data_IF_966573735317
#
_entry.id   IF_966573735317
#
_cell.length_a   1.000
_cell.length_b   1.000
_cell.length_c   1.000
_cell.angle_alpha   90.00
_cell.angle_beta   90.00
_cell.angle_gamma   90.00
#
_symmetry.space_group_name_H-M   'P 1'
#
loop_
_entity.id
_entity.type
_entity.pdbx_description
1 polymer ?
#
# COMPACT_ATOMS: atom_id res chain seq x y z
N UNK A 1 -17.05 -16.39 7.88
CA UNK A 1 -15.90 -16.61 7.42
C UNK A 1 -15.74 -14.98 7.30
N UNK A 2 -14.08 -14.79 8.13
CA UNK A 2 -13.58 -13.38 8.27
C UNK A 2 -12.89 -13.33 6.96
N UNK A 3 -13.00 -12.63 6.04
CA UNK A 3 -12.33 -12.23 4.65
C UNK A 3 -11.43 -11.52 4.73
N UNK A 4 -11.10 -10.81 5.69
CA UNK A 4 -9.85 -10.01 5.87
C UNK A 4 -9.48 -10.23 7.90
N UNK A 5 -8.08 -10.34 7.82
CA UNK A 5 -8.13 -9.96 9.03
C UNK A 5 -6.75 -9.15 8.86
N UNK A 6 -6.30 -7.85 10.54
CA UNK A 6 -5.07 -7.36 10.70
C UNK A 6 -4.33 -8.10 11.83
N UNK A 7 -2.82 -8.19 11.50
CA UNK A 7 -2.41 -8.65 13.10
C UNK A 7 -0.50 -9.09 12.53
N UNK A 8 -0.54 -9.67 13.36
CA UNK A 8 1.20 -9.48 13.64
C UNK A 8 1.80 -10.44 12.66
N UNK A 9 2.32 -10.67 11.09
CA UNK A 9 3.17 -11.34 10.27
C UNK A 9 4.54 -10.97 10.36
N UNK A 10 5.52 -11.98 11.01
CA UNK A 10 7.00 -11.88 11.42
C UNK A 10 7.39 -10.28 12.32
N UNK A 11 8.01 -9.64 11.44
CA UNK A 11 8.12 -8.49 11.73
C UNK A 11 7.64 -7.18 11.37
N UNK A 12 6.06 -7.43 10.85
CA UNK A 12 4.98 -6.16 10.34
C UNK A 12 3.68 -6.54 11.20
N UNK A 13 3.21 -5.55 10.65
CA UNK A 13 1.82 -5.46 10.84
C UNK A 13 1.21 -5.70 9.58
N UNK A 14 -0.04 -6.27 9.25
CA UNK A 14 -0.27 -6.82 7.59
C UNK A 14 -1.95 -6.97 8.05
N UNK A 15 -2.19 -6.90 6.30
CA UNK A 15 -3.89 -7.16 6.47
C UNK A 15 -3.12 -8.62 5.40
N UNK A 16 -4.44 -9.28 6.15
CA UNK A 16 -4.73 -11.16 5.75
C UNK A 16 -5.51 -11.41 5.26
N UNK A 17 -6.09 -12.41 4.57
CA UNK A 17 -7.06 -12.78 4.80
C UNK A 17 -7.67 -13.78 2.98
N UNK A 18 -8.63 -14.62 3.06
CA UNK A 18 -9.31 -15.25 1.76
C UNK A 18 -9.10 -14.26 0.81
N UNK A 19 -9.82 -12.86 1.11
CA UNK A 19 -9.76 -11.96 0.12
C UNK A 19 -8.45 -11.26 -0.68
N UNK A 20 -7.20 -11.20 0.69
CA UNK A 20 -6.06 -10.79 -0.36
C UNK A 20 -5.29 -11.98 -0.80
N UNK A 21 -5.71 -13.21 -0.42
CA UNK A 21 -5.30 -14.40 -1.41
C UNK A 21 -5.73 -14.37 -2.47
N UNK A 22 -6.93 -14.24 -2.61
CA UNK A 22 -7.69 -13.93 -4.20
C UNK A 22 -7.03 -12.67 -4.76
N UNK A 23 -7.03 -11.44 -4.08
CA UNK A 23 -6.15 -10.82 -5.38
C UNK A 23 -4.51 -11.38 -5.87
N UNK A 24 -3.89 -11.90 -4.67
CA UNK A 24 -2.32 -12.11 -4.96
C UNK A 24 -2.35 -13.23 -5.73
N UNK A 25 -3.66 -14.13 -5.91
CA UNK A 25 -3.86 -15.15 -7.02
C UNK A 25 -4.30 -14.87 -8.02
N UNK A 26 -5.03 -13.49 -8.30
CA UNK A 26 -5.21 -12.91 -9.88
C UNK A 26 -4.31 -12.53 -10.96
N UNK A 27 -4.03 -13.49 -11.88
CA UNK A 27 -2.55 -13.53 -12.51
C UNK A 27 -3.89 -12.69 -13.96
N UNK A 28 -3.74 -11.22 -13.96
CA UNK A 28 -3.80 -10.54 -15.13
C UNK A 28 -3.04 -10.75 -16.55
N UNK A 29 -1.45 -11.27 -16.45
CA UNK A 29 -0.68 -11.55 -17.42
C UNK A 29 0.04 -12.85 -16.88
N UNK A 30 0.54 -13.96 -17.74
CA UNK A 30 1.09 -15.05 -17.25
C UNK A 30 2.48 -14.63 -16.68
N UNK A 31 2.97 -15.17 -15.42
CA UNK A 31 3.76 -14.84 -14.46
C UNK A 31 4.66 -15.86 -14.41
N UNK A 32 6.44 -16.00 -14.89
CA UNK A 32 6.59 -17.37 -14.93
C UNK A 32 6.85 -17.87 -13.43
N UNK A 33 6.88 -19.13 -13.69
CA UNK A 33 6.46 -19.95 -12.34
C UNK A 33 7.73 -19.70 -11.08
N UNK A 34 8.83 -19.64 -11.89
CA UNK A 34 9.91 -19.75 -10.95
C UNK A 34 9.99 -18.25 -10.07
N UNK A 35 9.25 -17.25 -10.92
CA UNK A 35 8.87 -16.02 -9.63
C UNK A 35 7.91 -16.16 -8.73
N UNK A 36 7.29 -17.26 -8.84
CA UNK A 36 5.90 -17.40 -8.24
C UNK A 36 6.66 -17.82 -6.74
N UNK A 37 7.53 -19.62 -7.19
CA UNK A 37 8.53 -19.95 -6.55
C UNK A 37 8.93 -19.78 -5.60
N UNK A 38 10.33 -18.59 -6.13
CA UNK A 38 10.52 -17.71 -5.33
C UNK A 38 10.05 -17.25 -4.02
N UNK A 39 8.99 -16.31 -4.02
CA UNK A 39 8.17 -15.73 -3.57
C UNK A 39 7.24 -17.05 -2.35
N UNK A 40 6.94 -17.71 -2.94
CA UNK A 40 6.72 -19.00 -1.73
C UNK A 40 7.98 -19.69 -1.15
N UNK A 41 8.75 -19.80 -1.50
CA UNK A 41 10.11 -20.20 -0.33
C UNK A 41 10.38 -19.18 0.69
N UNK A 42 10.25 -18.30 0.48
CA UNK A 42 10.66 -16.65 0.81
C UNK A 42 9.42 -16.90 2.03
N UNK A 43 8.03 -16.46 1.63
CA UNK A 43 7.35 -16.66 2.45
C UNK A 43 6.35 -17.90 3.17
N UNK A 44 6.84 -18.92 3.05
CA UNK A 44 6.05 -20.00 3.07
C UNK A 44 5.01 -20.34 2.49
N UNK A 45 4.85 -21.34 1.29
CA UNK A 45 3.58 -22.14 0.96
C UNK A 45 2.52 -21.86 1.30
N UNK A 46 2.43 -22.41 2.49
CA UNK A 46 0.92 -22.26 3.33
C UNK A 46 0.24 -20.94 3.82
N UNK A 47 1.32 -20.09 3.94
CA UNK A 47 1.51 -18.29 4.86
C UNK A 47 0.14 -17.95 3.89
N UNK A 48 0.00 -17.67 2.40
CA UNK A 48 -0.90 -17.12 1.80
C UNK A 48 -0.20 -15.84 1.54
N UNK A 49 -0.73 -14.50 1.22
CA UNK A 49 -0.32 -13.43 0.63
C UNK A 49 -0.89 -12.38 1.99
N UNK A 50 -0.20 -11.18 1.82
CA UNK A 50 -0.21 -10.36 2.78
C UNK A 50 -0.09 -8.73 2.03
N UNK A 51 -0.63 -7.96 2.97
CA UNK A 51 -0.75 -6.51 2.40
C UNK A 51 0.33 -5.70 3.69
N UNK A 52 1.44 -5.39 3.62
CA UNK A 52 2.44 -4.57 4.74
C UNK A 52 1.62 -3.35 4.91
N UNK A 53 0.86 -2.83 5.90
CA UNK A 53 0.57 -1.68 6.87
C UNK A 53 1.23 -1.17 7.12
N UNK A 54 2.35 -1.40 8.46
CA UNK A 54 3.77 -1.20 9.36
C UNK A 54 4.71 -1.99 9.10
N UNK A 55 5.55 -1.74 8.21
CA UNK A 55 7.09 -1.72 8.15
C UNK A 55 7.88 -2.51 9.57
N UNK A 56 8.67 -3.28 9.57
CA UNK A 56 9.76 -3.40 10.62
C UNK A 56 10.83 -1.94 11.49
N UNK A 57 11.03 -1.52 10.12
CA UNK A 57 11.62 0.69 10.43
C UNK A 57 10.37 1.05 11.59
N UNK A 58 9.40 1.15 10.41
CA UNK A 58 8.54 2.08 11.28
C UNK A 58 7.86 1.52 13.08
N UNK A 59 8.14 0.09 12.71
CA UNK A 59 7.26 -0.24 14.06
C UNK A 59 8.86 -0.25 15.22
N UNK A 60 10.48 -0.11 14.71
CA UNK A 60 11.38 0.04 15.58
C UNK A 60 11.37 1.42 15.91
N UNK A 61 11.17 2.44 14.94
CA UNK A 61 10.81 3.94 15.14
C UNK A 61 9.74 4.22 16.63
N UNK A 62 8.46 3.38 16.14
CA UNK A 62 7.41 3.75 17.19
C UNK A 62 7.76 2.96 18.79
N UNK A 63 8.32 1.85 19.18
CA UNK A 63 8.72 1.01 19.95
C UNK A 63 9.57 1.77 21.43
N UNK A 64 9.10 2.31 22.72
CA UNK A 64 9.88 2.37 23.32
C UNK A 64 11.60 1.66 23.41
N UNK A 65 11.94 2.45 23.41
CA UNK A 65 13.52 2.22 23.49
C UNK A 65 14.28 1.99 25.19
N UNK A 66 13.24 1.79 25.95
CA UNK A 66 13.54 1.76 27.60
C UNK A 66 12.29 0.71 27.77
N UNK A 67 13.36 0.09 29.18
CA UNK A 67 12.68 -1.14 29.88
C UNK A 67 12.49 -0.19 31.57
N UNK A 68 11.17 -0.60 31.91
CA UNK A 68 11.69 -0.35 33.47
C UNK A 68 12.53 -0.94 34.55
N UNK A 69 13.64 -0.81 34.89
CA UNK A 69 14.16 -1.50 35.67
C UNK A 69 13.34 -2.12 37.33
N UNK A 70 13.81 -2.61 38.19
CA UNK A 70 13.05 -2.86 39.47
C UNK A 70 12.85 -2.16 40.29
N UNK A 71 13.30 -0.36 39.99
CA UNK A 71 12.74 0.14 40.91
C UNK A 71 11.85 1.18 39.97
N UNK A 72 11.30 1.14 38.70
CA UNK A 72 10.59 1.45 38.18
C UNK A 72 11.23 2.54 37.15
N UNK A 73 12.41 2.57 36.97
CA UNK A 73 13.34 3.56 36.61
C UNK A 73 13.41 3.04 34.85
N UNK A 74 13.28 3.77 33.94
CA UNK A 74 13.19 3.84 32.65
C UNK A 74 15.23 3.77 32.13
N UNK A 75 15.23 2.47 31.73
CA UNK A 75 16.58 1.80 31.40
C UNK A 75 16.44 1.74 29.64
N UNK A 76 17.38 2.25 28.88
CA UNK A 76 18.28 1.88 27.76
C UNK A 76 17.90 0.39 27.69
N UNK A 77 17.59 -0.30 26.62
CA UNK A 77 17.60 -1.96 26.18
C UNK A 77 19.69 -2.04 26.06
N UNK A 78 20.66 -2.69 26.78
CA UNK A 78 22.11 -3.02 26.61
C UNK A 78 21.37 -4.42 25.91
N UNK A 79 20.74 -5.21 25.91
CA UNK A 79 20.94 -6.98 25.27
C UNK A 79 20.08 -6.81 23.74
N UNK A 80 20.47 -7.54 22.70
CA UNK A 80 19.46 -7.90 21.86
C UNK A 80 18.25 -8.90 22.11
N UNK A 81 18.58 -9.61 23.20
CA UNK A 81 16.63 -10.29 24.22
C UNK A 81 15.61 -8.99 24.19
N UNK A 82 16.41 -8.31 24.99
CA UNK A 82 15.39 -7.21 25.34
C UNK A 82 14.84 -6.48 24.32
N UNK A 83 15.50 -5.73 23.32
CA UNK A 83 15.99 -5.59 21.94
C UNK A 83 14.43 -6.00 21.21
N UNK A 84 14.13 -7.30 21.08
CA UNK A 84 13.62 -7.85 20.35
C UNK A 84 12.59 -8.20 21.45
N UNK A 85 12.09 -8.46 22.57
CA UNK A 85 11.10 -8.27 23.44
C UNK A 85 10.22 -7.06 23.46
N UNK A 86 10.87 -5.74 23.06
CA UNK A 86 10.71 -4.15 22.82
C UNK A 86 9.82 -4.07 21.75
N UNK A 87 10.48 -4.75 20.86
CA UNK A 87 9.87 -4.76 19.47
C UNK A 87 8.84 -5.41 19.12
N UNK A 88 8.77 -6.95 19.80
CA UNK A 88 7.26 -7.71 20.02
C UNK A 88 5.99 -7.02 20.61
N UNK A 89 6.57 -6.59 21.74
CA UNK A 89 5.87 -5.23 22.46
C UNK A 89 4.98 -4.14 21.74
N UNK A 90 5.84 -3.31 21.27
CA UNK A 90 5.62 -2.45 20.07
C UNK A 90 4.98 -2.57 18.86
N UNK A 91 4.85 -4.06 18.82
CA UNK A 91 3.99 -4.83 17.60
C UNK A 91 2.60 -4.88 18.10
N UNK A 92 2.39 -5.30 19.47
CA UNK A 92 0.85 -5.87 20.40
C UNK A 92 0.38 -4.52 20.48
N UNK A 93 1.90 -3.58 21.19
CA UNK A 93 1.28 -2.36 21.32
C UNK A 93 0.31 -1.42 19.86
N UNK A 94 0.89 -1.36 18.91
CA UNK A 94 0.10 -0.87 17.57
C UNK A 94 -0.97 -1.65 17.50
N UNK A 95 -0.94 -3.16 17.36
CA UNK A 95 -1.96 -3.57 16.64
C UNK A 95 -3.08 -3.40 17.44
N UNK A 96 -2.75 -3.63 18.83
CA UNK A 96 -4.39 -3.45 19.89
C UNK A 96 -4.51 -1.86 19.51
N UNK A 97 -3.74 -0.90 19.51
CA UNK A 97 -4.02 0.54 19.33
C UNK A 97 -5.10 0.81 18.04
N UNK A 98 -4.75 0.13 16.83
CA UNK A 98 -5.24 0.30 15.35
C UNK A 98 -7.14 -0.52 15.78
N UNK A 99 -6.67 -1.97 16.47
CA UNK A 99 -7.77 -2.57 16.64
C UNK A 99 -9.00 -1.64 17.23
N UNK A 100 -8.27 -1.13 18.69
CA UNK A 100 -9.22 -0.84 19.56
C UNK A 100 -9.76 0.91 18.88
N UNK A 101 -9.51 1.31 17.87
CA UNK A 101 -9.76 2.70 17.32
C UNK A 101 -10.44 2.38 15.90
N UNK A 102 -10.13 1.01 15.67
CA UNK A 102 -10.91 0.61 14.32
C UNK A 102 -11.97 -0.10 13.68
N UNK A 103 -11.86 -1.43 15.15
CA UNK A 103 -12.51 -2.09 14.90
C UNK A 103 -11.50 -3.78 14.43
N UNK A 104 -12.52 -4.78 14.67
CA UNK A 104 -11.84 -5.66 14.19
C UNK A 104 -11.72 -5.60 12.60
N UNK A 105 -10.93 -6.20 11.39
CA UNK A 105 -10.61 -6.19 10.25
C UNK A 105 -11.76 -6.35 9.29
N UNK A 106 -12.41 -7.02 10.02
CA UNK A 106 -13.11 -8.20 9.20
C UNK A 106 -14.59 -6.67 8.93
N UNK A 107 -15.06 -6.00 9.30
CA UNK A 107 -15.82 -4.94 8.98
C UNK A 107 -15.19 -3.20 8.13
N UNK A 108 -14.15 -3.68 7.68
CA UNK A 108 -13.14 -2.90 6.92
C UNK A 108 -13.62 -2.60 6.07
N UNK A 109 -13.24 -1.41 4.98
CA UNK A 109 -13.33 -0.96 3.98
C UNK A 109 -12.29 -1.71 2.93
N UNK A 110 -12.55 -2.81 2.27
CA UNK A 110 -11.61 -3.64 1.27
C UNK A 110 -10.91 -3.19 0.55
N UNK A 111 -9.48 -3.72 0.68
CA UNK A 111 -8.64 -2.77 -0.60
C UNK A 111 -9.10 -3.36 -1.98
N UNK A 112 -8.56 -2.32 -2.63
CA UNK A 112 -8.82 -2.45 -4.57
C UNK A 112 -7.52 -3.14 -5.10
N UNK A 113 -8.09 -3.82 -5.87
CA UNK A 113 -6.75 -4.52 -6.57
C UNK A 113 -6.74 -3.36 -7.76
N UNK A 114 -5.58 -2.71 -8.38
CA UNK A 114 -5.44 -1.76 -9.59
C UNK A 114 -5.19 -2.84 -10.78
N UNK A 115 -4.23 -3.88 -10.70
CA UNK A 115 -3.84 -4.50 -11.58
C UNK A 115 -2.28 -4.81 -10.84
N UNK A 116 -1.72 -6.12 -11.82
CA UNK A 116 -0.56 -5.99 -11.80
C UNK A 116 0.56 -4.96 -12.23
N UNK A 117 1.21 -4.83 -11.40
CA UNK A 117 2.66 -3.80 -11.75
C UNK A 117 3.84 -4.79 -11.30
N UNK A 118 4.83 -4.14 -11.58
CA UNK A 118 6.07 -4.54 -11.77
C UNK A 118 7.35 -2.98 -11.39
N UNK A 119 8.25 -4.07 -10.81
CA UNK A 119 9.68 -2.87 -10.64
C UNK A 119 10.97 -3.78 -11.38
N UNK A 120 11.72 -3.29 -11.77
CA UNK A 120 12.89 -3.86 -12.16
C UNK A 120 14.24 -2.90 -11.31
N UNK A 121 15.19 -3.80 -11.60
CA UNK A 121 16.34 -3.56 -11.03
C UNK A 121 17.70 -3.91 -11.04
N UNK A 122 18.94 -3.60 -12.15
CA UNK A 122 19.75 -4.36 -12.02
C UNK A 122 19.89 -5.72 -12.74
N UNK A 123 19.30 -6.45 -12.03
CA UNK A 123 19.74 -8.03 -12.70
C UNK A 123 18.44 -8.96 -11.53
N UNK A 124 17.39 -7.73 -11.51
CA UNK A 124 16.16 -8.26 -10.92
C UNK A 124 14.80 -7.83 -10.82
N UNK A 125 13.79 -8.79 -10.45
CA UNK A 125 12.69 -7.94 -11.36
C UNK A 125 11.67 -9.10 -10.07
N UNK A 126 10.10 -8.09 -9.77
CA UNK A 126 9.34 -8.22 -8.83
C UNK A 126 8.34 -8.19 -9.67
N UNK A 127 6.71 -8.93 -9.63
CA UNK A 127 5.62 -8.79 -10.22
C UNK A 127 4.48 -8.76 -8.35
N UNK A 128 3.95 -7.70 -8.13
CA UNK A 128 3.19 -7.57 -7.19
C UNK A 128 1.55 -7.08 -7.68
N UNK A 129 0.55 -7.32 -7.04
CA UNK A 129 -0.67 -6.11 -6.83
C UNK A 129 -0.36 -5.19 -6.34
N UNK A 130 -0.64 -3.77 -7.11
CA UNK A 130 -0.84 -2.27 -6.79
C UNK A 130 -2.02 -2.32 -6.38
N UNK A 131 -2.39 -2.15 -5.18
CA UNK A 131 -2.95 -1.60 -4.01
C UNK A 131 -3.66 -0.61 -3.65
N UNK A 132 -4.99 -0.26 -4.18
CA UNK A 132 -5.97 1.08 -3.77
C UNK A 132 -6.49 0.96 -2.23
N UNK A 133 -6.06 1.55 -0.73
CA UNK A 133 -6.78 1.16 0.07
C UNK A 133 -6.81 2.33 1.03
N UNK A 134 -7.84 3.34 1.25
CA UNK A 134 -8.05 4.82 1.57
C UNK A 134 -7.69 4.61 3.24
N UNK A 135 -8.32 3.15 3.88
CA UNK A 135 -8.57 3.10 4.99
C UNK A 135 -7.21 2.43 5.85
N UNK A 136 -6.39 1.59 5.53
CA UNK A 136 -5.03 1.60 5.22
C UNK A 136 -3.94 2.89 5.55
N UNK A 137 -4.33 3.85 4.45
CA UNK A 137 -3.90 5.36 4.80
C UNK A 137 -3.94 6.12 6.23
N UNK A 138 -5.52 5.90 6.30
CA UNK A 138 -6.46 6.24 7.60
C UNK A 138 -5.66 5.81 8.83
N UNK A 139 -5.37 4.41 8.83
CA UNK A 139 -4.80 3.69 9.76
C UNK A 139 -3.18 4.21 9.97
N UNK A 140 -2.71 4.39 9.21
CA UNK A 140 -1.13 4.75 9.14
C UNK A 140 -1.05 6.10 9.65
N UNK A 141 -2.34 7.41 8.79
CA UNK A 141 -1.71 8.64 9.84
C UNK A 141 -2.67 8.70 11.09
N UNK A 142 -3.53 7.43 11.40
CA UNK A 142 -3.61 7.72 13.03
C UNK A 142 -2.59 7.62 13.51
N UNK A 143 -1.40 6.39 13.60
CA UNK A 143 -0.16 6.19 14.34
C UNK A 143 0.97 7.07 13.44
N UNK A 144 0.01 7.79 13.38
CA UNK A 144 1.57 9.45 13.04
C UNK A 144 2.34 8.49 11.76
N UNK A 145 2.10 7.50 11.01
CA UNK A 145 3.22 7.06 9.92
C UNK A 145 2.41 8.16 8.58
N UNK A 146 3.71 8.22 7.61
CA UNK A 146 3.38 8.55 6.23
C UNK A 146 2.60 8.08 5.58
N UNK A 147 2.00 8.42 4.42
CA UNK A 147 1.60 7.57 3.19
C UNK A 147 2.52 6.53 2.91
N UNK A 148 2.08 5.35 2.39
CA UNK A 148 2.78 4.63 1.29
C UNK A 148 1.88 3.93 0.13
N UNK A 149 2.67 3.12 -0.45
CA UNK A 149 1.75 2.31 -1.40
C UNK A 149 1.96 0.89 -1.07
N UNK A 150 0.40 0.57 -0.95
CA UNK A 150 0.47 -0.81 -0.63
C UNK A 150 0.26 -1.50 -1.66
N UNK A 151 0.60 -2.98 -1.67
CA UNK A 151 1.18 -4.06 -2.62
C UNK A 151 1.02 -5.25 -2.05
N UNK A 152 0.37 -6.26 -3.25
CA UNK A 152 0.63 -7.72 -2.55
C UNK A 152 1.85 -8.38 -3.56
N UNK A 153 3.02 -8.78 -3.01
CA UNK A 153 3.77 -9.48 -3.90
C UNK A 153 2.96 -10.80 -4.24
N UNK A 154 3.39 -10.48 -5.66
CA UNK A 154 3.03 -11.89 -6.61
C UNK A 154 4.18 -13.00 -6.78
N UNK A 155 5.37 -12.83 -7.12
CA UNK A 155 6.74 -13.12 -7.23
C UNK A 155 7.81 -12.20 -7.64
N UNK A 156 9.07 -12.55 -7.57
CA UNK A 156 9.89 -12.41 -7.96
C UNK A 156 11.40 -12.80 -8.13
N UNK A 157 12.26 -12.41 -8.69
CA UNK A 157 13.75 -13.44 -9.74
C UNK A 157 14.76 -12.59 -9.59
N UNK A 158 15.85 -12.66 -9.58
CA UNK A 158 15.93 -13.79 -8.40
C UNK A 158 15.83 -13.13 -7.07
N UNK A 159 16.18 -12.22 -6.59
CA UNK A 159 15.58 -11.37 -5.10
C UNK A 159 14.78 -10.38 -5.41
N UNK A 160 13.53 -10.08 -4.25
CA UNK A 160 13.04 -9.00 -4.47
C UNK A 160 13.27 -7.59 -4.50
N UNK A 161 12.43 -6.65 -5.37
CA UNK A 161 13.09 -5.57 -5.38
C UNK A 161 12.68 -4.52 -4.61
N UNK A 162 13.32 -3.63 -3.19
CA UNK A 162 12.75 -2.68 -2.60
C UNK A 162 12.94 -1.52 -2.95
N UNK A 163 12.08 -1.21 -4.26
CA UNK A 163 11.96 0.45 -4.91
C UNK A 163 10.62 1.20 -4.53
N UNK A 164 10.03 1.78 -5.56
CA UNK A 164 8.79 2.41 -5.83
C UNK A 164 7.79 1.35 -5.86
N UNK A 165 6.87 1.15 -5.46
CA UNK A 165 5.74 -0.31 -6.31
C UNK A 165 4.21 0.50 -5.93
N UNK A 166 4.11 1.79 -6.29
CA UNK A 166 2.71 2.22 -6.34
C UNK A 166 2.25 2.44 -8.00
N UNK A 167 1.26 2.65 -8.20
CA UNK A 167 0.64 2.78 -9.17
C UNK A 167 1.12 3.02 -10.84
N UNK A 168 2.31 3.94 -10.56
CA UNK A 168 3.40 4.42 -11.65
C UNK A 168 3.94 3.07 -12.27
N UNK A 169 3.80 1.61 -11.54
CA UNK A 169 4.54 0.92 -12.00
C UNK A 169 3.43 -0.10 -13.02
N UNK A 170 2.12 -0.17 -12.46
CA UNK A 170 1.20 -0.69 -13.24
C UNK A 170 1.48 -1.08 -14.21
N UNK A 171 1.65 -2.74 -15.14
CA UNK A 171 1.99 -3.35 -16.75
C UNK A 171 1.52 -2.85 -17.47
N UNK A 172 0.14 -2.33 -17.80
CA UNK A 172 -0.68 -1.95 -18.68
C UNK A 172 0.14 -0.19 -19.20
N UNK A 173 0.40 0.43 -18.18
CA UNK A 173 1.09 1.39 -18.74
C UNK A 173 2.47 1.65 -18.67
N UNK A 174 3.24 0.76 -18.71
CA UNK A 174 4.71 0.56 -19.09
C UNK A 174 4.73 0.17 -20.94
N UNK A 175 5.59 0.78 -21.48
CA UNK A 175 6.03 1.42 -22.79
C UNK A 175 5.59 -0.66 -23.59
N UNK A 176 4.81 0.08 -24.73
CA UNK A 176 4.38 -1.46 -25.15
C UNK A 176 3.10 -2.49 -24.55
N UNK A 177 3.27 -2.07 -23.31
CA UNK A 177 1.89 -2.89 -22.92
C UNK A 177 0.48 -2.29 -23.36
N UNK A 178 -0.30 -3.11 -23.71
CA UNK A 178 -1.77 -2.92 -23.91
C UNK A 178 -2.09 -2.35 -22.53
N UNK A 179 -3.08 -1.48 -22.88
CA UNK A 179 -4.36 -0.65 -21.79
C UNK A 179 -5.53 -0.43 -21.88
N UNK A 180 -6.42 -1.24 -21.86
CA UNK A 180 -8.01 -0.98 -22.14
C UNK A 180 -8.59 0.58 -22.49
N UNK A 181 -9.72 0.85 -23.00
CA UNK A 181 -9.81 2.53 -22.70
C UNK A 181 -10.61 2.12 -21.25
N UNK A 182 -11.46 1.25 -20.85
CA UNK A 182 -11.95 1.17 -19.58
C UNK A 182 -11.01 1.03 -18.18
N UNK A 183 -9.85 -0.14 -18.31
CA UNK A 183 -8.90 -0.10 -17.57
C UNK A 183 -8.35 1.83 -17.61
N UNK A 184 -8.34 2.20 -18.43
CA UNK A 184 -7.07 3.51 -18.59
C UNK A 184 -8.37 4.75 -17.81
N UNK A 185 -9.79 4.51 -17.94
CA UNK A 185 -10.36 5.49 -17.48
C UNK A 185 -10.85 5.32 -16.06
N UNK A 186 -10.81 4.26 -15.07
CA UNK A 186 -10.69 3.72 -14.32
C UNK A 186 -9.38 4.04 -13.75
N UNK A 187 -8.27 4.12 -13.94
CA UNK A 187 -7.04 4.92 -13.41
C UNK A 187 -7.47 6.09 -13.29
N UNK A 188 -7.74 6.72 -13.84
CA UNK A 188 -8.24 8.14 -13.57
C UNK A 188 -8.88 8.17 -12.66
N UNK A 189 -10.23 7.81 -12.40
CA UNK A 189 -10.59 7.95 -10.90
C UNK A 189 -10.04 7.88 -9.81
N UNK A 190 -8.58 7.53 -9.88
CA UNK A 190 -7.86 7.20 -8.46
C UNK A 190 -6.80 8.40 -8.84
N UNK A 191 -6.77 9.18 -9.76
CA UNK A 191 -5.51 10.14 -9.54
C UNK A 191 -6.02 11.51 -8.44
N UNK A 192 -7.08 11.68 -7.73
CA UNK A 192 -7.03 12.60 -6.24
C UNK A 192 -6.17 12.10 -5.47
N UNK A 193 -6.12 10.55 -5.38
CA UNK A 193 -5.33 10.21 -4.31
C UNK A 193 -3.92 9.84 -4.13
N UNK A 194 -3.32 10.15 -5.51
CA UNK A 194 -2.47 9.68 -6.00
C UNK A 194 -1.82 11.39 -6.74
N UNK A 195 -2.46 12.45 -6.41
CA UNK A 195 -1.46 13.74 -7.13
C UNK A 195 -0.22 14.52 -7.18
N UNK A 196 0.26 13.22 -6.08
CA UNK A 196 1.54 13.92 -5.57
C UNK A 196 2.44 13.05 -6.16
N UNK A 197 1.92 11.35 -6.72
CA UNK A 197 2.72 10.27 -7.64
C UNK A 197 2.84 11.07 -8.70
N UNK A 198 4.36 11.63 -9.11
CA UNK A 198 4.74 11.96 -10.41
C UNK A 198 4.99 11.12 -11.20
N UNK A 199 4.91 9.97 -10.71
CA UNK A 199 5.34 8.69 -11.68
C UNK A 199 3.80 7.73 -12.05
N UNK A 200 3.06 7.67 -11.29
CA UNK A 200 1.96 7.56 -11.95
C UNK A 200 0.99 8.79 -12.64
N UNK A 201 1.22 9.88 -12.72
CA UNK A 201 0.83 10.90 -13.25
C UNK A 201 1.42 10.77 -14.93
N UNK A 202 2.87 10.72 -14.73
CA UNK A 202 3.61 10.93 -15.95
C UNK A 202 3.16 9.38 -16.70
N UNK A 203 3.28 8.59 -16.36
CA UNK A 203 3.08 7.02 -16.61
C UNK A 203 1.41 6.72 -17.62
N UNK A 204 0.13 7.81 -16.84
CA UNK A 204 -0.64 8.03 -17.37
C UNK A 204 -0.69 8.82 -18.46
N UNK A 205 -0.42 10.30 -18.43
CA UNK A 205 0.01 11.02 -19.97
C UNK A 205 0.17 10.57 -20.90
N UNK A 206 1.77 9.45 -20.68
CA UNK A 206 2.25 8.69 -21.95
C UNK A 206 1.15 7.73 -22.06
N UNK A 207 0.55 6.58 -21.46
CA UNK A 207 -0.25 5.91 -22.33
C UNK A 207 -1.69 6.18 -22.75
N UNK A 208 -1.52 7.25 -22.64
CA UNK A 208 -3.10 7.97 -22.96
C UNK A 208 -3.15 8.51 -24.42
N UNK A 209 -1.81 9.27 -24.54
CA UNK A 209 -1.19 10.01 -25.81
C UNK A 209 -0.53 8.25 -26.72
N UNK A 210 -0.06 7.17 -26.23
CA UNK A 210 0.43 6.75 -27.25
C UNK A 210 -0.95 5.65 -27.28
N UNK A 211 -1.79 5.65 -27.24
CA UNK A 211 -3.14 4.52 -27.66
C UNK A 211 -4.49 6.11 -27.68
N UNK A 212 -3.82 6.85 -27.84
CA UNK A 212 -4.85 8.13 -28.60
C UNK A 212 -6.10 8.35 -27.88
N UNK A 213 -6.08 7.61 -26.31
CA UNK A 213 -7.27 8.52 -25.28
C UNK A 213 -7.23 9.64 -25.25
N UNK A 214 -7.18 11.17 -26.39
CA UNK A 214 -7.41 11.96 -26.19
C UNK A 214 -8.39 12.80 -25.36
N UNK A 215 -9.42 12.12 -25.49
CA UNK A 215 -10.69 12.40 -24.42
C UNK A 215 -10.62 12.32 -23.31
N UNK A 216 -9.99 11.15 -23.05
CA UNK A 216 -9.16 10.67 -21.50
C UNK A 216 -8.70 11.44 -21.00
N UNK A 217 -7.47 11.98 -21.70
CA UNK A 217 -6.22 12.72 -21.30
C UNK A 217 -6.69 14.56 -20.87
N UNK A 218 -7.90 14.96 -21.92
CA UNK A 218 -8.61 16.07 -21.25
C UNK A 218 -9.34 16.03 -20.23
N UNK A 219 -10.00 14.63 -19.57
CA UNK A 219 -10.48 14.08 -18.64
C UNK A 219 -9.83 14.29 -17.40
N UNK A 220 -8.49 13.42 -17.63
CA UNK A 220 -7.01 13.90 -16.64
C UNK A 220 -7.03 15.18 -16.38
N UNK A 221 -6.25 15.70 -17.26
CA UNK A 221 -5.55 16.99 -17.05
C UNK A 221 -6.96 18.07 -16.49
N UNK A 222 -8.16 18.03 -16.29
CA UNK A 222 -9.31 18.36 -15.79
C UNK A 222 -9.23 17.61 -14.12
N UNK A 223 -9.34 17.14 -13.90
CA UNK A 223 -9.30 15.76 -12.53
C UNK A 223 -8.24 16.23 -11.67
N UNK A 224 -6.52 16.86 -12.74
CA UNK A 224 -5.62 17.11 -12.09
C UNK A 224 -5.52 18.43 -11.43
N UNK A 225 -5.75 19.55 -12.18
CA UNK A 225 -6.22 20.55 -11.87
C UNK A 225 -6.83 20.92 -11.06
N UNK A 226 -8.43 20.42 -10.68
CA UNK A 226 -9.37 20.14 -9.77
C UNK A 226 -8.40 19.70 -8.64
N UNK A 227 -7.95 18.88 -8.69
CA UNK A 227 -7.17 18.15 -7.15
C UNK A 227 -6.27 19.21 -6.73
N UNK A 228 -5.10 20.27 -7.49
CA UNK A 228 -4.48 20.95 -7.61
C UNK A 228 -5.09 22.07 -6.71
N UNK A 229 -6.25 22.51 -7.67
CA UNK A 229 -7.07 23.69 -7.00
C UNK A 229 -7.77 23.54 -5.50
N UNK A 230 -8.03 22.50 -5.58
CA UNK A 230 -8.37 21.64 -4.00
C UNK A 230 -7.48 22.09 -2.96
N UNK A 231 -6.36 21.06 -3.38
CA UNK A 231 -5.05 21.63 -2.32
C UNK A 231 -4.75 22.93 -1.99
N UNK A 232 -4.87 23.53 -2.81
CA UNK A 232 -4.25 24.75 -2.59
C UNK A 232 -5.20 25.94 -2.25
N UNK A 233 -6.74 25.34 -2.19
CA UNK A 233 -7.48 26.22 -1.27
C UNK A 233 -7.96 25.64 -0.06
N UNK A 234 -7.85 24.49 0.29
CA UNK A 234 -7.17 23.90 1.52
C UNK A 234 -5.70 24.52 2.46
N UNK A 235 -4.90 24.52 1.78
CA UNK A 235 -3.53 25.21 1.92
C UNK A 235 -4.06 26.91 1.93
N UNK A 236 -4.65 27.75 1.72
CA UNK A 236 -4.56 29.13 1.76
C UNK A 236 -6.10 29.57 2.88
N UNK A 237 -6.95 28.52 3.08
CA UNK A 237 -8.26 28.63 3.86
C UNK A 237 -8.15 28.31 4.94
N UNK A 238 -7.44 26.80 5.04
CA UNK A 238 -7.16 25.98 6.26
C UNK A 238 -6.03 25.93 7.22
N UNK A 239 -5.84 27.05 7.22
CA UNK A 239 -5.91 26.66 8.94
C UNK A 239 -7.03 26.97 10.01
N UNK A 240 -8.62 27.03 9.30
CA UNK A 240 -9.73 26.91 10.34
C UNK A 240 -10.15 25.70 9.89
N UNK A 241 -10.17 24.52 11.11
CA UNK A 241 -10.77 23.87 11.15
C UNK A 241 -12.53 23.34 10.42
N UNK A 242 -12.59 23.64 8.82
CA UNK A 242 -13.82 22.53 8.33
C UNK A 242 -13.91 21.06 8.32
N UNK A 243 -14.26 20.42 10.03
CA UNK A 243 -14.43 19.04 9.50
C UNK A 243 -15.21 18.68 8.34
N UNK A 244 -14.79 18.70 7.04
CA UNK A 244 -15.85 18.05 6.17
C UNK A 244 -15.96 16.48 6.05
N UNK A 245 -17.08 15.68 5.87
CA UNK A 245 -16.69 14.31 5.54
C UNK A 245 -16.45 13.75 4.98
N UNK A 246 -14.75 12.99 4.80
CA UNK A 246 -14.61 12.29 3.76
C UNK A 246 -15.52 11.16 3.29
N UNK A 247 -15.40 11.90 1.67
CA UNK A 247 -16.09 10.66 0.92
C UNK A 247 -15.56 9.43 1.06
N UNK A 248 -16.24 8.99 1.57
CA UNK A 248 -15.64 7.30 1.37
C UNK A 248 -15.98 6.24 -0.18
N UNK A 249 -16.73 7.29 -0.65
CA UNK A 249 -17.09 6.65 -2.13
C UNK A 249 -16.02 5.94 -2.79
N UNK A 250 -15.53 4.84 -3.04
CA UNK A 250 -14.85 4.67 -4.07
C UNK A 250 -15.90 4.89 -5.50
N UNK A 251 -14.96 4.30 -6.18
CA UNK A 251 -16.27 4.54 -7.76
C UNK A 251 -16.05 3.00 -7.72
N UNK A 252 -17.71 2.82 -8.19
CA UNK A 252 -18.21 1.60 -8.48
C UNK A 252 -17.65 0.18 -9.55
N UNK A 253 -17.76 -0.90 -8.54
CA UNK A 253 -16.61 -1.46 -9.06
C UNK A 253 -17.22 -2.00 -10.78
#
# INVERSE_FOLDING_TARGET
MTDIAFEIEGRFLSLRGSFIDTIGLRLDQPIAEHYIQNRLTRDGANKGHHITVINHLEIAEKTSKTLPDENGNQQLSTSNKQKKRLFKQGQHTLLSTILNQFGEASGWEKPIDLGLGSTESADAKTYYKVIYWPQGQMIRQYVGLGKSNFHVTVGFAPRDVHQYKGPGTLVCLQQYQPCSKELYARLIDYVPFYVADKEFIKALYQTGWRHGYYVLLAHLTRVMLQSILRFLYYKLIGKKTISLPVTTAAPPV
#
